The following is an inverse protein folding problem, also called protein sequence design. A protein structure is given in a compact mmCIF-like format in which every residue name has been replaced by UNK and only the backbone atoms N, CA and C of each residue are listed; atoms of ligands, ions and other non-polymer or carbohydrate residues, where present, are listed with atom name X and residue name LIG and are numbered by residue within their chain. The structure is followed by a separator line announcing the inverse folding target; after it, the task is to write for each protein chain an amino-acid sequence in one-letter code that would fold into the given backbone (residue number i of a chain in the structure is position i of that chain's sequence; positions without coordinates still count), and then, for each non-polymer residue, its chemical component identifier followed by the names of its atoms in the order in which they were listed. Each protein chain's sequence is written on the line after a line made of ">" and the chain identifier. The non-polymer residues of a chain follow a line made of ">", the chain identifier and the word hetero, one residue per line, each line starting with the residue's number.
data_IF_037555243414
#
_entry.id   IF_037555243414
#
_cell.length_a   1.000
_cell.length_b   1.000
_cell.length_c   1.000
_cell.angle_alpha   90.00
_cell.angle_beta   90.00
_cell.angle_gamma   90.00
#
_symmetry.space_group_name_H-M   'P 1'
#
loop_
_entity.id
_entity.type
_entity.pdbx_description
1 polymer ?
#
# COMPACT_ATOMS: atom_id res chain seq x y z
N UNK A 1 54.98 -76.44 41.32
CA UNK A 1 54.96 -74.44 41.49
C UNK A 1 55.06 -74.00 40.07
N UNK A 2 55.42 -74.57 39.01
CA UNK A 2 55.73 -73.46 37.79
C UNK A 2 54.07 -73.54 37.13
N UNK A 3 53.34 -74.35 37.42
CA UNK A 3 52.09 -74.35 37.00
C UNK A 3 51.30 -73.22 37.05
N UNK A 4 51.23 -72.58 38.36
CA UNK A 4 50.89 -71.71 38.95
C UNK A 4 50.99 -70.04 38.63
N UNK A 5 52.30 -70.14 37.39
CA UNK A 5 52.54 -68.33 36.85
C UNK A 5 52.30 -68.52 35.78
N UNK A 6 52.19 -69.40 34.74
CA UNK A 6 51.57 -69.76 33.64
C UNK A 6 50.11 -69.39 33.82
N UNK A 7 49.21 -69.26 34.45
CA UNK A 7 47.93 -68.89 34.72
C UNK A 7 47.68 -67.89 35.00
N UNK A 8 48.84 -67.16 35.85
CA UNK A 8 48.37 -65.58 36.10
C UNK A 8 48.91 -64.98 35.20
N UNK A 9 49.75 -65.19 34.44
CA UNK A 9 50.34 -64.32 33.56
C UNK A 9 49.60 -64.15 32.22
N UNK A 10 48.87 -65.25 31.73
CA UNK A 10 47.75 -65.54 30.83
C UNK A 10 46.67 -64.85 31.13
N UNK A 11 46.65 -65.10 32.21
CA UNK A 11 45.15 -63.94 33.19
C UNK A 11 45.26 -62.58 33.25
N UNK A 12 46.14 -61.76 33.18
CA UNK A 12 46.64 -60.32 33.30
C UNK A 12 46.23 -59.53 31.79
N UNK A 13 47.04 -60.24 31.08
CA UNK A 13 46.93 -59.82 29.38
C UNK A 13 45.80 -60.38 28.92
N UNK A 14 44.65 -60.80 29.25
CA UNK A 14 43.26 -61.09 29.30
C UNK A 14 42.25 -60.08 29.94
N UNK A 15 42.56 -59.79 30.83
CA UNK A 15 41.71 -58.46 31.47
C UNK A 15 41.90 -57.22 31.60
N UNK A 16 43.15 -56.82 31.14
CA UNK A 16 43.59 -55.41 30.64
C UNK A 16 42.99 -55.16 29.31
N UNK A 17 43.16 -55.87 28.51
CA UNK A 17 42.68 -56.35 26.96
C UNK A 17 41.05 -56.21 26.73
N UNK A 18 40.00 -56.90 27.80
CA UNK A 18 38.75 -56.93 27.92
C UNK A 18 38.50 -55.51 28.54
N UNK A 19 39.53 -55.16 29.60
CA UNK A 19 38.82 -53.31 29.79
C UNK A 19 38.92 -52.13 28.91
N UNK A 20 39.69 -52.50 28.05
CA UNK A 20 40.04 -51.82 27.20
C UNK A 20 38.86 -51.66 26.24
N UNK A 21 38.75 -52.80 25.68
CA UNK A 21 37.59 -53.35 24.51
C UNK A 21 36.37 -52.80 25.05
N UNK A 22 36.65 -52.85 26.34
CA UNK A 22 34.44 -52.45 27.47
C UNK A 22 35.02 -51.01 26.96
N UNK A 23 35.37 -50.11 27.54
CA UNK A 23 35.96 -48.93 27.15
C UNK A 23 35.28 -48.45 25.90
N UNK A 24 36.42 -48.89 24.85
CA UNK A 24 35.79 -48.21 23.28
C UNK A 24 35.00 -48.75 22.85
N UNK A 25 34.29 -49.83 23.25
CA UNK A 25 32.75 -50.32 22.82
C UNK A 25 31.52 -49.06 23.50
N UNK A 26 31.73 -48.49 24.98
CA UNK A 26 31.34 -47.83 25.79
C UNK A 26 31.25 -46.27 24.85
N UNK A 27 32.70 -46.03 24.18
CA UNK A 27 32.71 -44.93 23.37
C UNK A 27 32.35 -44.61 22.26
N UNK A 28 32.44 -45.94 21.26
CA UNK A 28 32.05 -46.02 20.43
C UNK A 28 30.20 -45.75 20.04
N UNK A 29 29.55 -46.30 21.14
CA UNK A 29 28.38 -46.02 21.61
C UNK A 29 27.63 -45.17 21.72
N UNK A 30 28.33 -44.52 22.60
CA UNK A 30 28.16 -42.69 22.74
C UNK A 30 28.30 -41.81 21.32
N UNK A 31 29.44 -41.97 20.53
CA UNK A 31 29.64 -41.45 19.60
C UNK A 31 28.62 -42.25 18.35
N UNK A 32 28.21 -43.07 18.35
CA UNK A 32 26.79 -43.33 17.85
C UNK A 32 25.88 -42.52 18.37
N UNK A 33 25.59 -42.55 19.25
CA UNK A 33 24.33 -41.77 19.85
C UNK A 33 24.34 -40.09 19.63
N UNK A 34 25.10 -39.70 19.89
CA UNK A 34 25.94 -38.33 19.19
C UNK A 34 25.83 -37.97 17.81
N UNK A 35 26.35 -38.77 17.07
CA UNK A 35 26.19 -38.87 15.86
C UNK A 35 24.67 -38.87 15.01
N UNK A 36 23.59 -39.52 15.24
CA UNK A 36 22.16 -39.95 15.72
C UNK A 36 21.67 -38.69 16.21
N UNK A 37 22.11 -37.63 16.94
CA UNK A 37 21.40 -36.70 17.62
C UNK A 37 21.95 -35.23 16.70
N UNK A 38 22.94 -35.54 16.10
CA UNK A 38 23.41 -34.22 14.91
C UNK A 38 22.71 -34.64 13.82
N UNK A 39 22.51 -35.97 13.52
CA UNK A 39 21.84 -36.04 12.17
C UNK A 39 20.44 -35.93 12.28
N UNK A 40 19.32 -36.09 13.29
CA UNK A 40 18.12 -35.18 13.56
C UNK A 40 18.18 -34.09 14.08
N UNK A 41 19.00 -33.13 14.37
CA UNK A 41 19.52 -31.89 14.30
C UNK A 41 19.74 -31.10 12.97
N UNK A 42 20.23 -31.64 12.17
CA UNK A 42 20.31 -31.25 11.07
C UNK A 42 19.43 -31.25 9.78
N UNK A 43 18.69 -32.23 9.97
CA UNK A 43 17.67 -32.90 9.60
C UNK A 43 16.13 -31.64 10.21
N UNK A 44 16.23 -31.22 11.56
CA UNK A 44 14.83 -30.34 11.56
C UNK A 44 15.52 -28.72 11.19
N UNK A 45 16.88 -28.56 11.15
CA UNK A 45 17.37 -27.32 10.51
C UNK A 45 17.05 -27.02 9.44
N UNK A 46 17.10 -28.00 8.71
CA UNK A 46 17.35 -28.10 7.12
C UNK A 46 15.67 -27.88 6.51
N UNK A 47 14.49 -28.28 7.25
CA UNK A 47 13.29 -28.32 7.30
C UNK A 47 12.81 -26.88 7.75
N UNK A 48 13.20 -26.36 8.86
CA UNK A 48 13.08 -25.23 8.98
C UNK A 48 13.55 -24.17 7.77
N UNK A 49 14.40 -24.50 7.37
CA UNK A 49 15.51 -23.32 6.52
C UNK A 49 14.59 -23.39 4.93
N UNK A 50 14.02 -24.62 4.95
CA UNK A 50 12.94 -24.22 3.74
C UNK A 50 11.77 -23.53 4.20
N UNK A 51 11.27 -24.16 4.83
CA UNK A 51 10.27 -23.43 5.57
C UNK A 51 10.42 -21.92 5.46
N UNK A 52 11.50 -20.89 5.90
CA UNK A 52 11.47 -19.41 5.85
C UNK A 52 11.75 -19.15 4.48
N UNK A 53 12.19 -20.19 3.75
CA UNK A 53 12.55 -19.76 2.20
C UNK A 53 11.11 -19.89 1.49
N UNK A 54 10.71 -20.69 2.05
CA UNK A 54 8.76 -20.50 1.29
C UNK A 54 8.28 -19.27 1.45
N UNK A 55 8.27 -19.12 3.15
CA UNK A 55 7.63 -17.82 3.51
C UNK A 55 8.06 -16.09 3.46
N UNK A 56 9.41 -16.12 2.58
CA UNK A 56 10.27 -15.27 2.67
C UNK A 56 9.62 -15.33 0.85
N UNK A 57 10.22 -16.11 0.00
CA UNK A 57 9.50 -15.73 -1.37
C UNK A 57 8.21 -15.29 -1.46
N UNK A 58 6.93 -16.24 -0.51
CA UNK A 58 5.53 -15.76 -0.57
C UNK A 58 5.59 -14.40 0.02
N UNK A 59 6.13 -13.31 0.95
CA UNK A 59 6.25 -12.06 1.24
C UNK A 59 6.67 -11.83 0.67
N UNK A 60 7.96 -11.87 -0.27
CA UNK A 60 8.40 -10.91 -1.56
C UNK A 60 7.53 -10.66 -2.64
N UNK A 61 6.81 -11.53 -2.74
CA UNK A 61 5.32 -11.70 -4.26
C UNK A 61 4.43 -10.40 -3.58
N UNK A 62 4.11 -11.03 -2.75
CA UNK A 62 2.85 -9.87 -1.73
C UNK A 62 3.73 -8.79 -2.15
N UNK A 63 4.76 -8.51 -1.24
CA UNK A 63 5.67 -6.95 -1.25
C UNK A 63 5.28 -6.55 -2.86
N UNK A 64 5.87 -7.06 -4.21
CA UNK A 64 5.45 -6.47 -5.09
C UNK A 64 4.22 -6.30 -5.70
N UNK A 65 3.14 -7.25 -5.89
CA UNK A 65 1.51 -7.07 -5.44
C UNK A 65 1.37 -5.92 -4.80
N UNK A 66 1.70 -5.87 -3.77
CA UNK A 66 1.16 -4.51 -3.16
C UNK A 66 1.68 -3.14 -3.65
N UNK A 67 2.99 -3.39 -4.09
CA UNK A 67 4.12 -2.36 -4.70
C UNK A 67 2.95 -1.96 -6.21
N UNK A 68 2.76 -2.87 -6.56
CA UNK A 68 1.89 -2.38 -8.21
C UNK A 68 0.82 -1.97 -7.92
N UNK A 69 -0.40 -2.38 -6.80
CA UNK A 69 -1.38 -2.10 -6.62
C UNK A 69 -1.35 -0.59 -5.92
N UNK A 70 -0.32 -0.47 -5.59
CA UNK A 70 -0.41 1.27 -4.69
C UNK A 70 -0.21 2.05 -5.74
N UNK A 71 1.00 1.76 -6.65
CA UNK A 71 1.39 3.10 -7.86
C UNK A 71 -0.20 3.09 -9.01
N UNK A 72 -0.51 1.79 -9.14
CA UNK A 72 -2.11 1.51 -9.83
C UNK A 72 -2.87 3.10 -8.59
N UNK A 73 -3.08 2.85 -7.69
CA UNK A 73 -4.24 3.97 -7.11
C UNK A 73 -3.57 5.23 -6.87
N UNK A 74 -2.05 5.43 -6.91
CA UNK A 74 -1.50 6.83 -6.76
C UNK A 74 -1.63 7.21 -8.18
N UNK A 75 -1.89 6.37 -9.40
CA UNK A 75 -2.19 7.07 -10.58
C UNK A 75 -3.95 7.73 -10.64
N UNK A 76 -4.43 6.84 -9.95
CA UNK A 76 -5.74 7.16 -9.97
C UNK A 76 -6.10 8.35 -9.26
N UNK A 77 -5.74 8.16 -8.39
CA UNK A 77 -5.76 9.34 -7.38
C UNK A 77 -5.12 10.78 -7.84
N UNK A 78 -4.33 10.64 -8.38
CA UNK A 78 -3.87 11.97 -9.42
C UNK A 78 -5.05 12.36 -10.97
N UNK A 79 -5.50 11.33 -11.43
CA UNK A 79 -6.42 11.45 -12.49
C UNK A 79 -7.70 12.20 -11.50
N UNK A 80 -8.24 11.56 -10.76
CA UNK A 80 -9.76 11.90 -10.09
C UNK A 80 -9.61 13.36 -9.42
N UNK A 81 -8.01 13.91 -9.12
CA UNK A 81 -8.15 15.18 -8.65
C UNK A 81 -8.11 15.95 -9.68
N UNK A 82 -7.59 15.63 -10.60
CA UNK A 82 -7.34 16.41 -11.74
C UNK A 82 -8.69 16.79 -12.28
N UNK A 83 -9.25 15.59 -12.29
CA UNK A 83 -10.92 15.86 -12.92
C UNK A 83 -11.95 16.73 -12.07
N UNK A 84 -11.39 16.11 -10.50
CA UNK A 84 -12.20 17.51 -9.45
C UNK A 84 -11.93 19.19 -9.92
N UNK A 85 -10.50 19.06 -10.39
CA UNK A 85 -10.61 20.58 -10.70
C UNK A 85 -10.99 21.20 -11.76
N UNK A 86 -11.14 20.38 -12.53
CA UNK A 86 -11.66 20.99 -14.29
C UNK A 86 -13.11 20.85 -13.80
N UNK A 87 -13.60 20.12 -13.08
CA UNK A 87 -15.07 20.31 -12.57
C UNK A 87 -15.66 21.59 -12.30
N UNK A 88 -14.93 21.60 -10.88
CA UNK A 88 -14.58 22.59 -10.18
C UNK A 88 -14.71 24.32 -10.87
N UNK A 89 -13.78 24.51 -11.84
CA UNK A 89 -13.08 25.17 -13.34
C UNK A 89 -14.94 25.66 -13.89
N UNK A 90 -15.35 23.97 -14.47
CA UNK A 90 -16.15 24.27 -15.28
C UNK A 90 -17.79 24.39 -14.76
N UNK A 91 -18.05 24.06 -13.27
CA UNK A 91 -18.86 24.96 -12.25
C UNK A 91 -18.66 26.41 -11.59
N UNK A 92 -17.45 26.72 -11.77
CA UNK A 92 -17.21 28.41 -11.32
C UNK A 92 -17.95 29.20 -12.16
N UNK A 93 -17.50 28.82 -13.59
CA UNK A 93 -17.97 29.17 -14.97
C UNK A 93 -19.46 29.36 -15.05
N UNK A 94 -20.12 28.05 -15.18
CA UNK A 94 -21.44 28.15 -15.36
C UNK A 94 -22.07 29.14 -13.82
N UNK A 95 -22.08 29.21 -12.99
CA UNK A 95 -22.05 29.68 -11.63
C UNK A 95 -21.85 31.40 -12.27
N UNK A 96 -20.80 31.98 -12.55
CA UNK A 96 -20.80 32.95 -13.43
C UNK A 96 -21.75 33.55 -14.46
N UNK A 97 -22.02 32.38 -15.19
CA UNK A 97 -22.68 32.55 -16.81
C UNK A 97 -24.33 32.97 -15.82
N UNK A 98 -24.40 32.07 -14.99
CA UNK A 98 -25.91 31.89 -14.12
C UNK A 98 -26.27 33.24 -14.06
N UNK A 99 -25.21 34.19 -12.70
CA UNK A 99 -25.23 35.36 -12.38
C UNK A 99 -25.18 36.51 -13.21
N UNK A 100 -25.03 36.18 -14.15
CA UNK A 100 -24.68 37.35 -15.35
C UNK A 100 -26.20 37.00 -16.29
N UNK A 101 -26.64 36.05 -16.52
CA UNK A 101 -27.91 35.88 -16.74
C UNK A 101 -29.47 36.56 -16.11
N UNK A 102 -28.77 36.59 -14.36
CA UNK A 102 -29.94 36.83 -13.40
C UNK A 102 -30.01 38.51 -13.40
N UNK A 103 -28.54 38.91 -13.62
CA UNK A 103 -28.69 40.73 -13.30
C UNK A 103 -28.75 40.91 -14.41
N UNK A 104 -28.79 40.29 -15.76
CA UNK A 104 -29.39 40.77 -17.27
C UNK A 104 -30.79 40.57 -17.08
N UNK A 105 -31.60 39.60 -16.38
CA UNK A 105 -32.83 39.46 -16.51
C UNK A 105 -33.57 40.18 -15.95
N UNK A 106 -33.07 40.78 -14.67
CA UNK A 106 -33.60 41.64 -13.85
C UNK A 106 -33.00 43.60 -14.34
N UNK A 107 -32.19 43.51 -14.72
CA UNK A 107 -32.25 44.43 -15.42
C UNK A 107 -33.20 44.70 -16.55
N UNK A 108 -33.68 43.98 -17.62
CA UNK A 108 -34.94 44.23 -18.54
C UNK A 108 -36.02 44.00 -18.16
N UNK A 109 -35.97 43.64 -16.98
CA UNK A 109 -37.27 43.46 -15.80
C UNK A 109 -37.79 45.17 -15.86
N UNK A 110 -36.71 45.73 -14.72
CA UNK A 110 -36.85 47.11 -14.42
C UNK A 110 -37.35 48.25 -15.42
N UNK A 111 -36.42 47.68 -16.80
CA UNK A 111 -36.15 48.80 -18.15
C UNK A 111 -37.97 48.41 -18.63
N UNK A 112 -38.43 47.20 -18.99
CA UNK A 112 -39.60 46.90 -19.12
C UNK A 112 -40.78 47.52 -18.50
N UNK A 113 -40.41 47.93 -17.04
CA UNK A 113 -41.52 48.34 -16.05
C UNK A 113 -41.59 49.76 -16.44
N UNK A 114 -40.69 50.44 -16.56
CA UNK A 114 -40.30 51.79 -16.66
C UNK A 114 -40.70 52.38 -17.96
N UNK A 115 -40.86 51.56 -18.96
CA UNK A 115 -41.27 51.56 -20.32
C UNK A 115 -42.83 51.97 -20.27
N UNK A 116 -43.12 50.61 -19.38
CA UNK A 116 -45.00 50.39 -19.54
C UNK A 116 -45.67 51.76 -18.36
N UNK A 117 -44.77 52.17 -17.64
CA UNK A 117 -44.75 53.74 -17.27
C UNK A 117 -44.73 54.80 -17.24
N UNK A 118 -44.28 54.68 -18.92
CA UNK A 118 -43.96 55.85 -19.30
C UNK A 118 -45.12 56.78 -20.46
N UNK A 119 -45.49 58.11 -19.66
CA UNK A 119 -46.67 59.03 -20.20
C UNK A 119 -46.09 59.31 -22.12
N UNK A 120 -45.24 59.00 -22.49
CA UNK A 120 -44.66 59.89 -23.59
C UNK A 120 -43.80 59.05 -24.60
N UNK A 121 -43.54 58.78 -25.69
CA UNK A 121 -42.74 58.29 -26.59
C UNK A 121 -41.27 58.73 -26.42
N UNK A 122 -41.05 60.10 -26.11
CA UNK A 122 -40.29 60.97 -25.42
C UNK A 122 -39.45 60.20 -24.28
N UNK A 123 -40.00 59.90 -23.14
CA UNK A 123 -39.54 58.79 -21.90
C UNK A 123 -39.70 57.51 -22.30
N UNK A 124 -39.86 57.11 -23.56
CA UNK A 124 -39.65 55.56 -24.04
C UNK A 124 -38.62 55.95 -24.63
N UNK A 125 -37.80 56.54 -25.34
CA UNK A 125 -36.62 56.98 -26.43
C UNK A 125 -35.72 57.33 -25.19
N UNK A 126 -35.82 57.74 -23.98
CA UNK A 126 -34.79 58.23 -23.14
C UNK A 126 -34.21 56.88 -22.15
N UNK A 127 -35.46 56.13 -21.92
CA UNK A 127 -34.91 55.12 -21.09
C UNK A 127 -34.67 53.99 -21.89
N UNK A 128 -34.51 53.77 -23.38
CA UNK A 128 -34.14 52.87 -23.96
C UNK A 128 -32.23 53.36 -24.46
N UNK A 129 -32.54 54.49 -24.47
CA UNK A 129 -30.69 54.97 -24.86
C UNK A 129 -30.28 55.11 -23.71
N UNK A 130 -30.49 54.89 -22.42
CA UNK A 130 -30.00 55.35 -20.91
C UNK A 130 -29.53 53.40 -20.75
N UNK A 131 -30.04 52.88 -21.16
CA UNK A 131 -30.53 51.48 -21.04
C UNK A 131 -28.88 50.36 -22.01
N UNK A 132 -27.59 50.18 -20.89
CA UNK A 132 -26.25 50.24 -21.34
C UNK A 132 -26.19 48.78 -20.99
N UNK A 133 -26.85 47.65 -22.29
CA UNK A 133 -25.95 46.50 -22.14
C UNK A 133 -25.32 45.72 -22.81
N UNK A 134 -24.06 46.55 -22.86
CA UNK A 134 -22.82 46.70 -23.28
C UNK A 134 -21.55 45.92 -22.59
N UNK A 135 -21.86 45.74 -21.30
CA UNK A 135 -21.05 44.73 -20.37
C UNK A 135 -21.60 44.64 -18.81
N UNK A 136 -22.15 43.71 -18.94
CA UNK A 136 -22.66 42.73 -17.83
C UNK A 136 -22.43 43.44 -16.14
N UNK A 137 -21.34 43.46 -16.30
CA UNK A 137 -20.43 43.84 -15.04
C UNK A 137 -20.96 45.55 -14.76
N UNK A 138 -20.82 45.98 -15.72
CA UNK A 138 -21.32 47.32 -15.73
C UNK A 138 -22.94 47.57 -14.85
N UNK A 139 -23.69 46.70 -14.98
CA UNK A 139 -24.81 46.42 -14.93
C UNK A 139 -25.04 47.01 -13.09
N UNK A 140 -26.15 47.30 -12.61
CA UNK A 140 -25.82 47.66 -11.04
C UNK A 140 -26.11 46.60 -10.52
N UNK A 141 -25.71 46.22 -9.55
CA UNK A 141 -25.81 45.02 -8.22
C UNK A 141 -27.23 45.82 -7.20
N UNK A 142 -28.12 44.66 -7.73
CA UNK A 142 -29.63 44.97 -6.67
C UNK A 142 -29.12 44.23 -5.55
#
# INVERSE_FOLDING_TARGET
>A
MLSNLKGVFGALDGEEGGASYATLKTELERVKTDKDQLEARVQEKTQHLENLEEVSNSLQEQLKKEGDAKTNLEELLYEEKNKGQRLQTELDVSEQVQRDFVKLSQTLQVQLERIRQAESLENVRVILNDTKLTDINQLPET
#
